data_IF_680644401700
#
_entry.id   IF_680644401700
#
_cell.length_a   1.000
_cell.length_b   1.000
_cell.length_c   1.000
_cell.angle_alpha   90.00
_cell.angle_beta   90.00
_cell.angle_gamma   90.00
#
_symmetry.space_group_name_H-M   'P 1'
#
loop_
_entity.id
_entity.type
_entity.pdbx_description
1 polymer ?
#
# COMPACT_ATOMS: atom_id res chain seq x y z
N UNK A 1 1.65 10.81 -5.89
CA UNK A 1 2.48 9.94 -4.69
C UNK A 1 1.98 10.31 -3.54
N UNK A 2 1.35 9.06 -2.75
CA UNK A 2 0.83 9.44 -1.31
C UNK A 2 1.69 10.45 -0.28
N UNK A 3 0.77 11.39 0.34
CA UNK A 3 1.32 12.30 1.88
C UNK A 3 1.50 11.08 2.62
N UNK A 4 1.83 9.65 2.74
CA UNK A 4 2.27 8.93 3.86
C UNK A 4 3.38 9.10 4.18
N UNK A 5 3.93 9.46 5.98
CA UNK A 5 4.92 8.53 5.63
C UNK A 5 5.72 7.93 5.64
N UNK A 6 7.18 7.78 5.75
CA UNK A 6 8.00 6.82 5.51
C UNK A 6 7.83 5.72 6.70
N UNK A 7 8.02 6.05 8.16
CA UNK A 7 7.53 5.44 9.22
C UNK A 7 6.10 4.42 9.47
N UNK A 8 5.42 5.12 8.56
CA UNK A 8 4.24 4.03 8.47
C UNK A 8 3.88 3.14 7.22
N UNK A 9 4.34 3.49 6.41
CA UNK A 9 4.32 2.63 4.83
C UNK A 9 5.03 1.39 5.44
N UNK A 10 6.09 1.34 6.34
CA UNK A 10 7.04 0.14 6.34
C UNK A 10 5.90 -1.06 7.39
N UNK A 11 5.77 -0.61 8.16
CA UNK A 11 4.45 -1.27 8.99
C UNK A 11 3.23 -1.55 8.11
N UNK A 12 2.56 -0.75 7.36
CA UNK A 12 1.17 -1.11 7.09
C UNK A 12 1.82 -1.93 5.78
N UNK A 13 2.85 -2.21 4.87
CA UNK A 13 3.71 -3.28 4.25
C UNK A 13 3.75 -4.77 4.77
N UNK A 14 4.42 -4.05 5.92
CA UNK A 14 4.36 -5.44 6.82
C UNK A 14 3.34 -6.62 7.18
N UNK A 15 2.35 -5.59 7.57
CA UNK A 15 0.79 -6.15 8.11
C UNK A 15 0.58 -7.10 6.93
N UNK A 16 0.30 -6.54 5.65
CA UNK A 16 0.06 -7.20 4.06
C UNK A 16 0.93 -7.88 3.65
N UNK A 17 1.93 -8.34 4.43
CA UNK A 17 2.75 -9.45 3.26
C UNK A 17 3.52 -8.78 2.23
N UNK A 18 3.58 -7.62 2.26
CA UNK A 18 3.97 -7.23 0.66
C UNK A 18 5.28 -6.41 0.43
N UNK A 19 6.13 -6.47 1.61
CA UNK A 19 7.41 -6.13 1.79
C UNK A 19 8.36 -7.53 2.61
N UNK A 20 9.33 -7.59 2.03
CA UNK A 20 10.32 -8.38 2.29
C UNK A 20 12.19 -8.02 2.09
N UNK A 21 12.38 -8.30 3.44
CA UNK A 21 13.75 -8.02 3.45
C UNK A 21 14.98 -9.06 2.69
N UNK A 22 15.81 -7.99 2.66
CA UNK A 22 16.93 -8.48 1.72
C UNK A 22 18.44 -7.82 1.41
N UNK A 23 19.45 -8.25 2.08
CA UNK A 23 20.88 -7.81 1.94
C UNK A 23 20.70 -5.88 2.38
N UNK A 24 19.96 -5.73 3.54
CA UNK A 24 19.87 -4.86 3.83
C UNK A 24 18.94 -3.38 3.91
N UNK A 25 17.85 -4.46 2.84
CA UNK A 25 17.06 -3.41 2.19
C UNK A 25 15.68 -3.98 2.34
N UNK A 26 14.54 -3.31 2.62
CA UNK A 26 13.26 -3.52 2.37
C UNK A 26 12.33 -3.35 0.95
N UNK A 27 12.21 -4.70 0.41
CA UNK A 27 12.03 -4.42 -1.24
C UNK A 27 10.36 -4.86 -0.83
N UNK A 28 9.26 -3.46 -1.77
CA UNK A 28 8.14 -4.07 -2.15
C UNK A 28 8.14 -5.12 -3.00
N UNK A 29 7.59 -6.66 -2.48
CA UNK A 29 7.92 -7.86 -3.40
C UNK A 29 6.49 -8.36 -2.71
N UNK A 30 5.12 -8.71 -3.37
CA UNK A 30 3.96 -9.22 -3.51
C UNK A 30 3.60 -9.85 -4.34
N UNK A 31 3.40 -11.43 -3.93
CA UNK A 31 2.55 -12.34 -4.99
C UNK A 31 1.25 -11.88 -5.61
N UNK A 32 1.27 -11.87 -6.90
CA UNK A 32 0.34 -10.67 -7.41
C UNK A 32 -1.12 -11.32 -6.73
N UNK A 33 -1.38 -12.84 -6.35
CA UNK A 33 -2.22 -13.34 -5.64
C UNK A 33 -3.02 -12.98 -4.37
N UNK A 34 -1.88 -12.15 -3.64
CA UNK A 34 -2.15 -11.73 -2.50
C UNK A 34 -2.58 -10.15 -2.02
N UNK A 35 -1.43 -9.66 -3.44
CA UNK A 35 -2.16 -8.22 -3.52
C UNK A 35 -3.78 -8.29 -4.08
N UNK A 36 -4.26 -8.93 -4.92
CA UNK A 36 -5.62 -9.22 -5.48
C UNK A 36 -6.42 -9.89 -4.24
N UNK A 37 -5.98 -10.42 -3.73
CA UNK A 37 -6.95 -10.70 -2.43
C UNK A 37 -6.66 -9.52 -1.36
N UNK A 38 -6.30 -9.01 -1.30
CA UNK A 38 -5.95 -7.39 -0.90
C UNK A 38 -7.33 -6.42 -1.36
N UNK A 39 -6.92 -6.43 -2.38
CA UNK A 39 -7.85 -5.17 -3.21
C UNK A 39 -9.10 -5.45 -3.20
N UNK A 40 -9.17 -7.35 -3.09
CA UNK A 40 -10.92 -7.45 -3.29
C UNK A 40 -11.35 -7.54 -1.67
N UNK A 41 -11.05 -7.26 -0.83
CA UNK A 41 -10.98 -7.18 0.44
C UNK A 41 -11.43 -5.98 1.00
N UNK A 42 -10.85 -5.24 0.54
CA UNK A 42 -11.04 -3.65 0.95
C UNK A 42 -12.31 -3.17 0.74
N UNK A 43 -12.81 -3.61 -0.73
CA UNK A 43 -14.05 -2.80 -1.60
C UNK A 43 -13.04 -2.04 -2.51
N UNK A 44 -14.08 -1.52 -3.62
CA UNK A 44 -13.88 0.12 -4.19
C UNK A 44 -13.90 1.13 -3.06
N UNK A 45 -12.79 2.24 -2.48
CA UNK A 45 -13.40 3.09 -2.32
C UNK A 45 -14.32 4.07 -2.86
N UNK A 46 -16.07 4.19 -2.08
CA UNK A 46 -17.00 4.75 -3.50
C UNK A 46 -16.88 6.02 -3.56
N UNK A 47 -15.73 6.75 -3.11
CA UNK A 47 -15.46 8.21 -3.38
C UNK A 47 -13.87 8.31 -3.44
N UNK A 48 -13.48 9.02 -4.77
CA UNK A 48 -12.54 9.63 -4.99
C UNK A 48 -12.41 10.76 -4.99
N UNK A 49 -11.17 11.67 -4.31
CA UNK A 49 -11.28 12.95 -3.85
C UNK A 49 -10.27 13.41 -5.40
N UNK A 50 -11.21 14.64 -6.39
CA UNK A 50 -10.34 15.89 -7.12
C UNK A 50 -9.61 16.62 -6.44
N UNK A 51 -8.23 16.29 -6.49
CA UNK A 51 -7.34 17.13 -5.84
C UNK A 51 -7.56 18.90 -6.53
N UNK A 52 -7.88 18.70 -7.69
CA UNK A 52 -8.02 20.50 -8.28
C UNK A 52 -9.31 20.86 -7.68
N UNK A 53 -9.84 20.60 -6.73
CA UNK A 53 -11.10 21.30 -6.03
C UNK A 53 -11.03 21.18 -4.62
N UNK A 54 -9.50 20.91 -4.01
CA UNK A 54 -9.40 21.66 -2.71
C UNK A 54 -9.02 23.11 -2.72
N UNK A 55 -9.56 23.90 -2.28
CA UNK A 55 -10.00 25.49 -1.77
C UNK A 55 -8.79 25.52 -0.38
#
# INVERSE_FOLDING_TARGET
MTAIKAEDILPTLQSLELVQYRKGHHLICADPKVLDCHLKATGRGDLEVDVSKLI
#
